data_IF_785607993837
#
_entry.id   IF_785607993837
#
_cell.length_a   1.000
_cell.length_b   1.000
_cell.length_c   1.000
_cell.angle_alpha   90.00
_cell.angle_beta   90.00
_cell.angle_gamma   90.00
#
_symmetry.space_group_name_H-M   'P 1'
#
loop_
_entity.id
_entity.type
_entity.pdbx_description
1 polymer ?
#
# COMPACT_ATOMS: atom_id res chain seq x y z
N UNK A 1 25.54 37.12 47.86
CA UNK A 1 26.33 37.34 46.47
C UNK A 1 26.25 35.64 46.18
N UNK A 2 25.28 34.99 44.97
CA UNK A 2 25.41 33.63 44.75
C UNK A 2 27.34 33.65 44.35
N UNK A 3 28.22 32.85 44.39
CA UNK A 3 29.17 32.28 43.97
C UNK A 3 28.77 31.86 42.34
N UNK A 4 29.50 32.49 41.27
CA UNK A 4 29.12 31.60 40.47
C UNK A 4 29.93 30.17 40.55
N UNK A 5 29.43 29.12 40.19
CA UNK A 5 29.98 27.93 39.98
C UNK A 5 31.41 27.85 39.21
N UNK A 6 32.35 26.80 39.69
CA UNK A 6 34.02 26.75 39.42
C UNK A 6 33.75 26.30 37.93
N UNK A 7 34.33 27.16 36.99
CA UNK A 7 34.73 26.34 35.68
C UNK A 7 34.90 24.88 35.19
N UNK A 8 35.63 24.13 36.57
CA UNK A 8 35.58 23.26 36.85
C UNK A 8 34.37 22.29 36.77
N UNK A 9 33.04 22.79 37.47
CA UNK A 9 31.81 21.89 37.72
C UNK A 9 31.49 21.76 36.41
N UNK A 10 31.77 23.12 35.81
CA UNK A 10 31.34 23.26 34.29
C UNK A 10 31.86 22.28 33.25
N UNK A 11 33.07 21.87 33.12
CA UNK A 11 33.17 20.75 32.02
C UNK A 11 33.21 19.28 32.38
N UNK A 12 33.33 19.17 33.84
CA UNK A 12 32.99 17.90 34.29
C UNK A 12 31.39 17.53 33.79
N UNK A 13 30.28 18.09 34.49
CA UNK A 13 29.13 18.57 33.32
C UNK A 13 29.02 18.37 32.12
N UNK A 14 29.44 19.01 31.07
CA UNK A 14 29.59 19.24 29.80
C UNK A 14 30.46 17.45 29.33
N UNK A 15 31.15 16.76 29.94
CA UNK A 15 31.72 15.55 29.79
C UNK A 15 30.41 14.63 30.14
N UNK A 16 29.75 14.72 30.84
CA UNK A 16 28.72 14.03 31.50
C UNK A 16 27.49 13.86 30.69
N UNK A 17 27.07 15.14 29.94
CA UNK A 17 26.25 15.62 29.34
C UNK A 17 26.99 14.71 27.66
N UNK A 18 28.26 14.62 27.57
CA UNK A 18 28.22 14.14 25.88
C UNK A 18 28.29 12.68 26.51
N UNK A 19 28.75 11.70 27.51
CA UNK A 19 28.48 10.49 27.47
C UNK A 19 26.84 9.74 27.52
N UNK A 20 26.27 11.02 28.16
CA UNK A 20 24.93 10.73 27.63
C UNK A 20 24.18 10.39 26.55
N UNK A 21 24.71 11.49 25.94
CA UNK A 21 24.55 11.66 24.38
C UNK A 21 24.53 10.61 23.50
N UNK A 22 26.09 10.06 23.88
CA UNK A 22 26.63 9.25 23.43
C UNK A 22 25.83 8.04 23.51
N UNK A 23 25.41 7.46 24.95
CA UNK A 23 25.23 6.34 25.18
C UNK A 23 23.56 6.27 24.64
N UNK A 24 22.80 7.78 25.04
CA UNK A 24 21.68 7.67 23.87
C UNK A 24 21.71 7.09 22.55
N UNK A 25 22.22 7.84 21.92
CA UNK A 25 22.60 7.59 20.26
C UNK A 25 22.35 6.27 20.30
N UNK A 26 23.17 5.69 21.00
CA UNK A 26 24.05 3.76 20.50
C UNK A 26 22.72 3.00 21.25
N UNK A 27 21.86 3.36 22.11
CA UNK A 27 20.18 2.64 22.46
C UNK A 27 19.55 2.94 21.16
N UNK A 28 19.26 4.20 20.42
CA UNK A 28 18.70 4.59 19.52
C UNK A 28 19.07 3.63 18.45
N UNK A 29 20.73 3.73 17.87
CA UNK A 29 20.47 2.45 16.94
C UNK A 29 20.13 0.85 17.28
N UNK A 30 21.08 0.83 18.47
CA UNK A 30 20.32 -0.66 18.99
C UNK A 30 18.92 -0.90 18.86
N UNK A 31 18.07 -0.21 18.96
CA UNK A 31 16.35 -0.41 18.87
C UNK A 31 15.91 -0.12 17.70
N UNK A 32 16.76 0.63 16.97
CA UNK A 32 16.52 0.20 15.49
C UNK A 32 16.97 -1.15 14.91
N UNK A 33 17.98 -1.04 14.99
CA UNK A 33 18.41 -2.24 14.71
C UNK A 33 17.80 -3.59 15.00
N UNK A 34 17.24 -3.80 16.05
CA UNK A 34 16.25 -4.41 16.72
C UNK A 34 15.00 -4.58 16.11
N UNK A 35 14.26 -3.40 15.69
CA UNK A 35 13.17 -3.69 15.11
C UNK A 35 13.45 -4.20 13.45
N UNK A 36 14.31 -3.72 12.75
CA UNK A 36 15.04 -3.85 11.58
C UNK A 36 14.83 -5.64 11.66
N UNK A 37 15.60 -5.92 12.56
CA UNK A 37 15.68 -7.99 12.67
C UNK A 37 14.32 -8.15 12.77
N UNK A 38 13.54 -7.87 13.80
CA UNK A 38 11.95 -8.35 14.04
C UNK A 38 11.11 -7.87 12.81
N UNK A 39 11.48 -7.01 11.51
CA UNK A 39 11.05 -7.01 10.36
C UNK A 39 11.48 -8.31 9.81
N UNK A 40 10.82 -9.53 10.38
CA UNK A 40 10.78 -10.18 9.31
C UNK A 40 9.56 -10.49 8.46
N UNK A 41 9.87 -10.95 6.81
CA UNK A 41 9.81 -10.30 5.60
C UNK A 41 8.17 -11.48 5.70
N UNK A 42 7.35 -11.28 6.47
CA UNK A 42 5.96 -11.59 6.57
C UNK A 42 5.86 -12.17 4.96
N UNK A 43 5.27 -13.33 5.00
CA UNK A 43 5.11 -13.61 3.29
C UNK A 43 3.48 -12.97 2.75
N UNK A 44 4.27 -12.77 1.92
CA UNK A 44 3.14 -11.81 1.61
C UNK A 44 1.53 -13.13 1.14
N UNK A 45 0.59 -11.97 1.95
CA UNK A 45 -0.65 -12.58 2.27
C UNK A 45 -1.57 -13.60 0.73
N UNK A 46 -1.89 -14.64 1.29
CA UNK A 46 -2.67 -15.18 0.50
C UNK A 46 -3.75 -14.34 -0.34
N UNK A 47 -4.38 -14.66 -1.79
CA UNK A 47 -5.31 -14.04 -2.69
C UNK A 47 -6.44 -14.54 -1.81
N UNK A 48 -7.68 -13.44 -1.10
CA UNK A 48 -9.10 -13.56 -0.66
C UNK A 48 -9.76 -14.32 -1.55
N UNK A 49 -9.93 -14.28 -3.05
CA UNK A 49 -10.48 -14.95 -3.34
C UNK A 49 -10.29 -16.60 -4.11
N UNK A 50 -8.52 -16.74 -4.23
CA UNK A 50 -8.07 -18.15 -4.36
C UNK A 50 -7.12 -18.86 -4.14
N UNK A 51 -6.92 -18.00 -3.08
CA UNK A 51 -5.75 -18.57 -1.59
C UNK A 51 -4.52 -18.50 -2.47
N UNK A 52 -4.12 -18.53 -3.72
CA UNK A 52 -2.83 -18.36 -4.25
C UNK A 52 -1.66 -17.35 -4.16
N UNK A 53 -0.92 -17.32 -4.31
CA UNK A 53 0.30 -16.32 -3.97
C UNK A 53 0.58 -15.01 -4.53
N UNK A 54 -0.95 -14.39 -4.83
CA UNK A 54 -0.76 -13.27 -5.53
C UNK A 54 -1.79 -12.21 -4.54
N UNK A 55 -1.38 -10.47 -4.51
CA UNK A 55 -2.40 -9.95 -4.28
C UNK A 55 -4.01 -10.00 -5.15
N UNK A 56 -5.21 -9.78 -4.25
CA UNK A 56 -6.30 -10.09 -4.39
C UNK A 56 -6.75 -9.04 -5.92
N UNK A 57 -6.22 -7.73 -5.85
CA UNK A 57 -6.68 -6.91 -6.84
C UNK A 57 -6.18 -7.90 -8.34
N UNK A 58 -4.72 -8.10 -8.22
CA UNK A 58 -4.30 -9.21 -9.48
C UNK A 58 -5.14 -10.70 -10.00
N UNK A 59 -6.06 -11.54 -8.97
CA UNK A 59 -6.86 -12.08 -9.15
C UNK A 59 -7.10 -12.35 -10.64
N UNK A 60 -6.45 -13.15 -11.55
CA UNK A 60 -7.42 -13.54 -12.87
C UNK A 60 -7.92 -14.57 -12.85
N UNK A 61 -8.13 -15.78 -11.41
CA UNK A 61 -8.85 -16.84 -11.66
C UNK A 61 -10.45 -16.71 -11.61
N UNK A 62 -10.95 -15.19 -11.23
CA UNK A 62 -12.19 -15.19 -11.18
C UNK A 62 -12.53 -14.21 -12.46
N UNK A 63 -13.56 -14.22 -13.03
CA UNK A 63 -14.83 -12.91 -13.83
C UNK A 63 -14.71 -11.50 -12.49
N UNK A 64 -14.99 -10.67 -12.87
CA UNK A 64 -15.42 -9.34 -11.79
C UNK A 64 -16.68 -9.42 -11.29
N UNK A 65 -17.51 -10.62 -12.08
CA UNK A 65 -19.24 -10.68 -11.45
C UNK A 65 -18.74 -11.57 -10.16
N UNK A 66 -17.96 -12.43 -10.78
CA UNK A 66 -17.27 -13.55 -9.30
C UNK A 66 -16.71 -13.13 -8.39
N UNK A 67 -15.66 -12.11 -8.55
CA UNK A 67 -14.79 -11.48 -7.74
C UNK A 67 -16.15 -10.86 -6.93
N UNK A 68 -17.36 -9.94 -7.12
CA UNK A 68 -18.15 -9.03 -6.20
C UNK A 68 -19.13 -10.02 -6.11
N UNK A 69 -19.49 -11.32 -6.44
CA UNK A 69 -20.82 -11.96 -5.73
C UNK A 69 -19.25 -12.77 -4.12
N UNK A 70 -18.20 -12.91 -4.63
CA UNK A 70 -17.34 -13.33 -3.68
C UNK A 70 -16.57 -12.60 -2.60
N UNK A 71 -17.01 -11.28 -2.97
CA UNK A 71 -16.70 -10.20 -1.97
C UNK A 71 -17.74 -10.06 -0.92
N UNK A 72 -18.81 -10.08 -1.66
CA UNK A 72 -20.17 -9.52 -0.43
C UNK A 72 -20.45 -11.05 0.08
N UNK A 73 -20.03 -12.46 0.00
CA UNK A 73 -20.03 -13.35 0.77
C UNK A 73 -19.53 -13.76 1.56
N UNK A 74 -18.09 -13.17 1.66
CA UNK A 74 -16.79 -13.28 2.49
C UNK A 74 -16.57 -11.92 2.85
N UNK A 75 -17.53 -11.04 2.99
CA UNK A 75 -17.07 -9.55 4.03
C UNK A 75 -16.17 -9.27 3.69
N UNK A 76 -15.34 -9.09 2.76
CA UNK A 76 -14.35 -8.60 1.87
C UNK A 76 -14.89 -7.01 1.30
N UNK A 77 -14.34 -5.57 1.56
CA UNK A 77 -14.41 -4.35 1.29
C UNK A 77 -14.32 -4.26 -0.40
N UNK A 78 -15.68 -3.94 -0.75
CA UNK A 78 -15.31 -3.82 -2.35
C UNK A 78 -14.27 -2.54 -3.02
N UNK A 79 -13.86 -1.45 -1.65
CA UNK A 79 -12.65 -0.86 -2.24
C UNK A 79 -11.39 -1.00 -2.43
N UNK A 80 -10.99 -1.69 -0.70
CA UNK A 80 -9.34 -2.13 -1.12
C UNK A 80 -9.38 -3.57 -1.12
N UNK A 81 -10.27 -4.62 -1.47
CA UNK A 81 -10.43 -5.78 -1.26
C UNK A 81 -9.45 -6.60 -0.17
N UNK A 82 -9.81 -5.94 1.03
CA UNK A 82 -8.97 -6.42 2.52
C UNK A 82 -10.43 -6.76 3.07
N UNK A 83 -10.23 -7.24 4.14
CA UNK A 83 -11.48 -7.91 5.22
C UNK A 83 -12.28 -6.44 5.81
N UNK A 84 -14.00 -6.33 5.14
CA UNK A 84 -14.72 -5.35 5.68
C UNK A 84 -14.78 -5.33 7.17
N UNK A 85 -13.38 -5.33 7.90
CA UNK A 85 -13.02 -5.02 9.59
C UNK A 85 -13.32 -3.03 9.97
N UNK A 86 -13.85 -2.50 8.29
CA UNK A 86 -14.06 -0.92 8.98
C UNK A 86 -14.75 -0.42 7.69
N UNK A 87 -15.44 0.58 8.29
CA UNK A 87 -16.66 1.51 7.86
C UNK A 87 -16.21 2.45 6.27
N UNK A 88 -16.58 2.13 5.32
CA UNK A 88 -16.12 2.61 3.79
C UNK A 88 -15.45 3.88 3.72
N UNK A 89 -16.44 5.00 5.07
CA UNK A 89 -15.47 6.47 4.55
C UNK A 89 -14.35 6.08 5.25
N UNK A 90 -13.70 5.30 6.18
CA UNK A 90 -12.97 4.62 6.60
C UNK A 90 -11.44 4.38 5.90
N UNK A 91 -11.95 3.84 4.67
CA UNK A 91 -11.48 2.45 4.03
C UNK A 91 -9.99 3.07 2.99
N UNK A 92 -9.17 2.74 3.68
CA UNK A 92 -7.42 2.82 3.15
C UNK A 92 -7.42 3.57 1.65
N UNK A 93 -8.09 2.35 1.18
CA UNK A 93 -8.46 1.84 -0.97
C UNK A 93 -8.88 3.06 -1.10
N UNK A 94 -9.62 4.45 -0.47
CA UNK A 94 -10.34 5.38 -0.75
C UNK A 94 -8.80 6.64 -1.53
N UNK A 95 -7.46 6.01 -0.75
CA UNK A 95 -6.39 6.95 -1.10
C UNK A 95 -5.66 6.59 -1.98
N UNK A 96 -5.88 5.63 -2.63
CA UNK A 96 -5.25 4.86 -2.94
C UNK A 96 -6.18 5.08 -4.60
N UNK A 97 -6.44 6.35 -5.28
CA UNK A 97 -7.00 6.29 -6.25
C UNK A 97 -6.91 5.57 -7.80
N UNK A 98 -5.44 5.21 -7.50
CA UNK A 98 -4.97 4.49 -8.73
C UNK A 98 -5.36 2.81 -9.30
N UNK A 99 -6.11 2.67 -7.91
CA UNK A 99 -6.58 1.10 -7.73
C UNK A 99 -8.34 1.19 -7.91
N UNK A 100 -9.09 2.18 -8.16
CA UNK A 100 -10.57 2.53 -7.91
C UNK A 100 -10.94 2.80 -9.24
N UNK A 101 -11.98 2.12 -9.29
CA UNK A 101 -12.68 2.43 -10.84
C UNK A 101 -12.83 3.58 -11.60
N UNK A 102 -12.86 4.13 -12.48
CA UNK A 102 -13.06 5.30 -13.23
C UNK A 102 -14.22 5.77 -14.49
N UNK A 103 -14.50 4.70 -14.73
CA UNK A 103 -15.61 4.33 -15.40
C UNK A 103 -17.14 5.38 -14.81
N UNK A 104 -17.29 6.06 -16.43
CA UNK A 104 -17.87 6.82 -16.10
C UNK A 104 -19.51 6.61 -15.57
N UNK A 105 -20.07 5.10 -16.24
CA UNK A 105 -21.01 4.88 -15.54
C UNK A 105 -21.17 4.51 -13.36
N UNK A 106 -19.98 3.88 -13.47
CA UNK A 106 -19.67 4.19 -11.89
C UNK A 106 -19.55 5.29 -10.93
N UNK A 107 -18.96 6.33 -11.81
CA UNK A 107 -19.07 7.66 -11.73
C UNK A 107 -20.67 8.40 -11.32
N UNK A 108 -21.23 7.67 -12.07
CA UNK A 108 -22.65 8.58 -12.16
C UNK A 108 -23.59 8.20 -11.11
N UNK A 109 -23.57 7.11 -11.15
CA UNK A 109 -24.40 6.22 -9.70
C UNK A 109 -23.57 6.03 -8.52
N UNK A 110 -21.85 6.56 -8.39
CA UNK A 110 -21.27 6.69 -7.14
C UNK A 110 -20.94 5.59 -6.45
N UNK A 111 -20.84 4.90 -7.44
CA UNK A 111 -20.48 3.34 -6.72
C UNK A 111 -18.75 3.18 -6.91
N UNK A 112 -18.40 3.79 -5.53
CA UNK A 112 -17.13 3.66 -5.31
C UNK A 112 -16.67 1.88 -4.81
N UNK A 113 -15.23 1.62 -6.05
CA UNK A 113 -15.32 0.11 -5.79
C UNK A 113 -13.61 -0.08 -6.50
N UNK A 114 -13.42 -1.07 -6.29
CA UNK A 114 -12.17 -1.54 -6.85
C UNK A 114 -11.93 -1.97 -8.30
N UNK A 115 -11.10 -1.46 -9.61
CA UNK A 115 -11.16 -1.67 -11.20
C UNK A 115 -11.55 -2.66 -11.01
N UNK A 116 -11.01 -3.55 -10.23
CA UNK A 116 -10.70 -5.31 -11.00
C UNK A 116 -11.89 -6.03 -10.64
N UNK A 117 -12.59 -5.34 -9.97
CA UNK A 117 -13.92 -6.35 -9.87
C UNK A 117 -15.14 -5.41 -10.39
N UNK A 118 -14.87 -4.04 -11.46
CA UNK A 118 -15.95 -3.39 -12.05
C UNK A 118 -15.94 -4.49 -13.33
N UNK A 119 -17.63 -4.64 -13.32
CA UNK A 119 -17.91 -5.32 -14.56
C UNK A 119 -18.27 -4.24 -15.57
N UNK A 120 -17.88 -3.18 -15.65
CA UNK A 120 -17.96 -2.22 -16.42
C UNK A 120 -16.65 -1.92 -17.14
N UNK A 121 -15.37 -2.66 -16.64
CA UNK A 121 -14.49 -2.27 -17.26
C UNK A 121 -13.89 -3.02 -18.55
N UNK A 122 -14.21 -2.11 -19.75
CA UNK A 122 -13.61 -2.76 -20.89
C UNK A 122 -12.19 -3.67 -21.02
N UNK A 123 -12.16 -4.10 -21.71
CA UNK A 123 -11.06 -5.10 -21.93
C UNK A 123 -9.98 -3.69 -22.11
N UNK A 124 -8.60 -3.96 -21.31
CA UNK A 124 -7.74 -3.01 -21.92
C UNK A 124 -7.85 -2.70 -23.85
N UNK A 125 -7.17 -1.65 -24.07
CA UNK A 125 -7.61 -1.60 -25.53
C UNK A 125 -6.38 -2.44 -25.81
N UNK A 126 -6.96 -3.64 -27.25
CA UNK A 126 -5.63 -4.62 -28.15
C UNK A 126 -4.98 -3.19 -28.56
N UNK A 127 -3.79 -3.14 -27.80
CA UNK A 127 -2.49 -2.73 -28.59
C UNK A 127 -2.66 -3.19 -30.24
N UNK A 128 -3.20 -2.56 -30.80
CA UNK A 128 -3.27 -3.36 -32.33
C UNK A 128 -1.84 -2.76 -32.66
N UNK A 129 -0.71 -3.48 -32.79
CA UNK A 129 0.60 -3.30 -33.50
C UNK A 129 0.10 -2.75 -34.81
N UNK A 130 1.15 -1.40 -34.93
CA UNK A 130 1.28 -0.70 -36.36
C UNK A 130 1.98 -2.01 -36.97
N UNK A 131 1.63 -3.09 -37.37
CA UNK A 131 2.36 -3.78 -38.50
C UNK A 131 1.50 -4.34 -39.94
N UNK A 132 0.28 -4.03 -39.62
CA UNK A 132 -0.42 -4.33 -40.86
C UNK A 132 -0.65 -2.63 -41.77
N UNK A 133 0.65 -2.35 -42.72
CA UNK A 133 0.39 -1.76 -43.43
C UNK A 133 0.16 -2.49 -44.46
N UNK A 134 -0.18 -2.89 -45.38
CA UNK A 134 -0.03 -3.11 -46.73
C UNK A 134 0.63 -2.27 -47.63
N UNK A 135 1.88 -2.43 -48.17
CA UNK A 135 2.91 -1.79 -48.99
C UNK A 135 2.09 -1.94 -50.00
N UNK A 136 1.26 -1.40 -50.60
CA UNK A 136 0.81 -1.04 -51.79
C UNK A 136 2.16 -0.33 -52.91
N UNK A 137 2.54 -0.44 -53.29
CA UNK A 137 3.47 0.18 -54.25
C UNK A 137 3.80 -0.94 -55.54
N UNK A 138 3.16 -0.79 -56.45
CA UNK A 138 3.17 -1.36 -57.85
C UNK A 138 2.60 -0.18 -58.88
N UNK A 139 3.29 0.36 -59.01
CA UNK A 139 3.67 1.04 -60.66
C UNK A 139 5.24 2.26 -61.07
#
# INVERSE_FOLDING_TARGET
>A
MSKRPSSSDSDEWKHQAQLMMTAWKLKDMATKEARDRQKTTRPPGKCRFCHHDHPTYQCTSLSPAEKMEKAVKKNICIICLAYAHHHPASCRGLRMTNTLCHAQQCRKNYNIHNASICGNSAPPPKVTTIEDIPDDNSE
#
